data_IF_036722926086
#
_entry.id   IF_036722926086
#
_cell.length_a   1.000
_cell.length_b   1.000
_cell.length_c   1.000
_cell.angle_alpha   90.00
_cell.angle_beta   90.00
_cell.angle_gamma   90.00
#
_symmetry.space_group_name_H-M   'P 1'
#
loop_
_entity.id
_entity.type
_entity.pdbx_description
1 polymer ?
#
# COMPACT_ATOMS: atom_id res chain seq x y z
N UNK A 1 -9.21 26.98 -21.54
CA UNK A 1 -7.97 26.94 -21.91
C UNK A 1 -7.08 27.14 -20.73
N UNK A 2 -6.78 26.27 -19.90
CA UNK A 2 -6.27 24.89 -19.50
C UNK A 2 -7.45 24.93 -18.15
N UNK A 3 -8.11 23.78 -17.73
CA UNK A 3 -8.81 23.62 -16.65
C UNK A 3 -8.91 21.73 -16.48
N UNK A 4 -9.27 21.64 -17.35
CA UNK A 4 -9.75 19.76 -17.38
C UNK A 4 -8.42 18.85 -17.69
N UNK A 5 -6.98 18.95 -16.97
CA UNK A 5 -6.29 18.08 -17.14
C UNK A 5 -5.33 17.28 -16.11
N UNK A 6 -6.34 17.54 -14.98
CA UNK A 6 -5.59 17.10 -13.89
C UNK A 6 -6.36 16.21 -13.43
N UNK A 7 -8.27 16.02 -13.50
CA UNK A 7 -8.27 15.41 -12.87
C UNK A 7 -8.20 13.83 -12.91
N UNK A 8 -7.31 13.07 -13.55
CA UNK A 8 -6.66 12.04 -13.81
C UNK A 8 -5.75 11.63 -12.62
N UNK A 9 -5.18 12.88 -11.93
CA UNK A 9 -3.67 12.51 -11.07
C UNK A 9 -4.37 12.36 -9.66
N UNK A 10 -5.48 12.76 -9.32
CA UNK A 10 -6.11 12.44 -8.18
C UNK A 10 -6.79 11.13 -7.71
N UNK A 11 -7.62 10.37 -8.94
CA UNK A 11 -7.83 9.14 -9.11
C UNK A 11 -6.82 8.36 -8.55
N UNK A 12 -5.50 8.49 -8.73
CA UNK A 12 -4.23 7.49 -9.10
C UNK A 12 -3.50 8.01 -7.77
N UNK A 13 -4.04 9.18 -7.53
CA UNK A 13 -3.17 9.35 -5.74
C UNK A 13 -3.93 8.51 -4.12
N UNK A 14 -3.12 7.45 -3.68
CA UNK A 14 -3.50 6.64 -2.54
C UNK A 14 -4.18 7.75 -1.30
N UNK A 15 -5.51 7.22 -1.22
CA UNK A 15 -6.50 8.00 -0.06
C UNK A 15 -5.80 7.28 1.24
N UNK A 16 -5.10 6.43 0.90
CA UNK A 16 -4.80 5.67 2.05
C UNK A 16 -3.49 4.72 2.23
N UNK A 17 -2.51 5.11 3.25
CA UNK A 17 -1.26 4.70 2.81
C UNK A 17 -1.00 3.77 3.82
N UNK A 18 -0.93 2.25 3.89
CA UNK A 18 -0.75 1.27 4.78
C UNK A 18 0.27 0.89 5.47
N UNK A 19 1.30 1.24 6.05
CA UNK A 19 2.94 1.44 6.42
C UNK A 19 3.02 0.39 7.25
N UNK A 20 3.71 -0.61 7.11
CA UNK A 20 3.67 -2.00 7.72
C UNK A 20 5.12 -2.17 7.88
N UNK A 21 5.92 -1.95 9.11
CA UNK A 21 7.16 -2.86 9.92
C UNK A 21 6.92 -4.05 9.73
N UNK A 22 8.20 -4.59 9.38
CA UNK A 22 8.36 -5.85 9.40
C UNK A 22 9.84 -6.11 9.61
N UNK A 23 10.08 -6.93 11.04
CA UNK A 23 11.62 -7.61 11.50
C UNK A 23 11.26 -9.08 11.55
N UNK A 24 12.15 -9.91 10.52
CA UNK A 24 12.26 -11.32 10.44
C UNK A 24 10.70 -11.74 10.49
N UNK A 25 10.59 -11.62 9.27
CA UNK A 25 8.69 -12.08 8.91
C UNK A 25 8.76 -12.63 7.60
N UNK A 26 9.89 -13.16 7.30
CA UNK A 26 10.41 -13.78 5.65
C UNK A 26 9.22 -15.03 5.10
N UNK A 27 8.88 -15.89 6.18
CA UNK A 27 7.95 -17.01 6.38
C UNK A 27 6.41 -16.37 5.98
N UNK A 28 6.23 -15.13 6.69
CA UNK A 28 4.62 -14.65 6.78
C UNK A 28 4.11 -13.26 5.92
N UNK A 29 5.75 -12.11 5.53
CA UNK A 29 5.39 -11.69 4.31
C UNK A 29 4.38 -11.65 3.64
N UNK A 30 4.52 -12.38 2.29
CA UNK A 30 3.68 -12.78 1.55
C UNK A 30 2.25 -12.50 1.77
N UNK A 31 1.83 -13.60 2.86
CA UNK A 31 0.55 -14.15 3.41
C UNK A 31 -0.06 -12.62 4.08
N UNK A 32 0.56 -11.38 4.95
CA UNK A 32 0.09 -10.56 5.58
C UNK A 32 0.03 -10.02 4.33
N UNK A 33 0.46 -9.61 3.62
CA UNK A 33 0.70 -8.76 2.09
C UNK A 33 -0.97 -9.51 1.74
N UNK A 34 -1.20 -10.31 1.73
CA UNK A 34 -2.57 -10.80 0.61
C UNK A 34 -3.81 -10.62 1.30
N UNK A 35 -3.50 -10.73 2.90
CA UNK A 35 -4.71 -10.07 3.46
C UNK A 35 -4.67 -8.61 3.95
N UNK A 36 -3.48 -8.17 4.16
CA UNK A 36 -4.31 -6.57 3.86
C UNK A 36 -4.79 -6.24 2.37
N UNK A 37 -4.33 -6.61 1.59
CA UNK A 37 -4.90 -6.43 0.09
C UNK A 37 -6.25 -7.01 0.06
N UNK A 38 -6.70 -8.23 0.68
CA UNK A 38 -7.87 -8.65 0.34
C UNK A 38 -8.99 -7.69 1.56
N UNK A 39 -8.31 -6.92 2.51
CA UNK A 39 -9.35 -6.66 3.41
C UNK A 39 -9.55 -4.67 2.78
N UNK A 40 -8.54 -4.34 2.28
CA UNK A 40 -8.49 -2.86 1.48
C UNK A 40 -8.85 -3.41 0.34
N UNK A 41 -9.57 -4.32 -0.43
CA UNK A 41 -10.27 -4.54 -1.50
C UNK A 41 -11.85 -3.65 -2.06
N UNK A 42 -12.32 -2.58 -1.13
CA UNK A 42 -13.35 -1.98 -0.94
C UNK A 42 -12.15 -0.47 -0.67
N UNK A 43 -11.07 -0.13 -0.48
CA UNK A 43 -10.59 0.85 -0.87
C UNK A 43 -10.23 1.60 -2.29
N UNK A 44 -10.80 2.60 -3.01
CA UNK A 44 -10.53 2.95 -4.23
C UNK A 44 -9.07 3.10 -4.63
N UNK A 45 -8.24 3.91 -3.86
CA UNK A 45 -6.76 3.50 -3.91
C UNK A 45 -6.39 3.74 -3.17
N UNK A 46 -4.79 2.92 -3.01
CA UNK A 46 -4.37 2.84 -1.68
C UNK A 46 -2.99 2.16 -1.97
N UNK A 47 -2.14 2.71 -0.94
CA UNK A 47 -0.38 1.92 -0.98
C UNK A 47 -0.11 1.07 -0.03
N UNK A 48 0.74 -0.31 0.08
CA UNK A 48 1.14 -0.10 1.16
C UNK A 48 2.90 -0.43 1.26
N UNK A 49 3.42 0.24 2.20
CA UNK A 49 4.88 0.53 2.11
C UNK A 49 5.22 -0.13 3.43
N UNK A 50 6.02 -1.36 2.77
CA UNK A 50 6.65 -2.02 3.59
C UNK A 50 8.28 -1.64 4.34
N UNK A 51 8.46 -1.32 5.25
CA UNK A 51 9.50 -0.95 6.35
C UNK A 51 10.31 -1.80 6.85
N UNK A 52 11.61 -2.76 6.33
CA UNK A 52 12.19 -3.51 6.48
C UNK A 52 12.92 -3.14 8.42
N UNK A 53 12.76 -3.29 9.30
CA UNK A 53 13.37 -2.72 10.69
C UNK A 53 14.48 -3.43 11.30
N UNK A 54 15.31 -3.84 9.86
CA UNK A 54 16.68 -4.26 10.60
C UNK A 54 16.25 -5.94 10.59
N UNK A 55 15.95 -6.25 9.57
CA UNK A 55 15.43 -7.91 10.01
C UNK A 55 17.33 -8.63 9.24
N UNK A 56 17.05 -10.20 9.71
CA UNK A 56 18.55 -10.55 9.30
C UNK A 56 17.74 -12.06 9.12
N UNK A 57 16.95 -12.28 8.52
CA UNK A 57 16.02 -13.10 8.04
C UNK A 57 15.47 -13.10 6.53
#
# INVERSE_FOLDING_TARGET
MVSEKLQGVSDLMPQVSIVVPMHNEEGAAAKLIHEICSAAQSLDAFEIVVVDDGSTD
#
